data_IF_421800833582
#
_entry.id   IF_421800833582
#
_cell.length_a   1.000
_cell.length_b   1.000
_cell.length_c   1.000
_cell.angle_alpha   90.00
_cell.angle_beta   90.00
_cell.angle_gamma   90.00
#
_symmetry.space_group_name_H-M   'P 1'
#
loop_
_entity.id
_entity.type
_entity.pdbx_description
1 polymer ?
#
# COMPACT_ATOMS: atom_id res chain seq x y z
N UNK A 1 30.19 42.81 -0.40
CA UNK A 1 29.11 42.18 -0.71
C UNK A 1 28.52 40.74 -1.02
N UNK A 2 29.29 40.99 -2.16
CA UNK A 2 28.45 39.76 -2.78
C UNK A 2 28.83 38.33 -2.44
N UNK A 3 30.06 38.27 -1.55
CA UNK A 3 30.44 36.84 -1.23
C UNK A 3 29.43 36.36 0.01
N UNK A 4 28.43 37.26 0.82
CA UNK A 4 27.80 36.93 1.75
C UNK A 4 26.26 36.77 1.14
N UNK A 5 25.89 37.41 0.12
CA UNK A 5 24.51 36.99 -0.86
C UNK A 5 24.89 35.55 -1.74
N UNK A 6 26.26 34.84 -1.89
CA UNK A 6 26.64 33.89 -2.60
C UNK A 6 26.20 32.84 -1.39
N UNK A 7 26.78 33.16 -0.04
CA UNK A 7 26.84 32.11 1.29
C UNK A 7 25.32 31.75 1.49
N UNK A 8 24.84 33.23 1.65
CA UNK A 8 23.46 33.19 1.60
C UNK A 8 22.58 31.82 1.00
N UNK A 9 22.52 32.46 -0.18
CA UNK A 9 22.03 31.67 -1.01
C UNK A 9 22.54 29.94 -1.26
N UNK A 10 23.34 29.41 -0.78
CA UNK A 10 24.44 28.63 -0.34
C UNK A 10 23.41 27.78 0.60
N UNK A 11 23.34 28.27 1.78
CA UNK A 11 22.33 27.52 2.81
C UNK A 11 21.37 27.46 2.69
N UNK A 12 20.69 28.75 1.65
CA UNK A 12 18.82 28.33 1.49
C UNK A 12 18.84 26.97 0.93
N UNK A 13 19.49 26.91 -0.36
CA UNK A 13 19.48 25.81 -1.20
C UNK A 13 19.52 24.47 -0.62
N UNK A 14 21.06 24.27 0.81
CA UNK A 14 20.74 22.99 0.98
C UNK A 14 19.75 22.32 2.05
N UNK A 15 19.58 23.79 2.92
CA UNK A 15 18.16 23.64 3.85
C UNK A 15 16.88 23.07 2.81
N UNK A 16 16.96 23.45 2.01
CA UNK A 16 15.57 23.26 1.07
C UNK A 16 15.89 21.43 0.65
N UNK A 17 17.00 21.24 0.62
CA UNK A 17 18.17 19.91 -0.60
C UNK A 17 17.72 19.02 1.02
N UNK A 18 17.49 19.47 1.68
CA UNK A 18 17.88 18.44 3.36
C UNK A 18 16.04 18.13 3.49
N UNK A 19 15.39 18.84 3.05
CA UNK A 19 14.19 19.25 3.93
C UNK A 19 13.45 18.52 3.21
N UNK A 20 13.81 17.94 1.60
CA UNK A 20 12.97 17.31 0.73
C UNK A 20 13.22 15.69 0.29
N UNK A 21 14.49 15.93 1.48
CA UNK A 21 14.37 14.16 2.19
C UNK A 21 13.65 14.14 2.98
N UNK A 22 12.52 13.80 2.87
CA UNK A 22 11.18 13.42 3.90
C UNK A 22 11.89 11.62 4.19
N UNK A 23 12.22 11.76 5.64
CA UNK A 23 12.44 10.32 6.02
C UNK A 23 11.60 9.74 5.96
N UNK A 24 10.50 9.96 5.35
CA UNK A 24 9.06 9.15 5.62
C UNK A 24 8.90 8.96 3.72
N UNK A 25 9.64 9.87 2.89
CA UNK A 25 9.02 9.20 1.43
C UNK A 25 9.21 7.96 1.08
N UNK A 26 10.05 7.18 1.91
CA UNK A 26 10.13 5.09 1.25
C UNK A 26 8.80 4.69 1.75
N UNK A 27 8.14 5.23 2.48
CA UNK A 27 6.64 4.45 2.82
C UNK A 27 5.74 3.90 1.65
N UNK A 28 5.97 4.05 0.18
CA UNK A 28 5.53 3.74 -0.78
C UNK A 28 6.25 3.39 -1.72
N UNK A 29 7.89 2.72 -1.64
CA UNK A 29 8.70 2.54 -2.72
C UNK A 29 8.62 1.40 -3.34
N UNK A 30 7.64 0.43 -2.82
CA UNK A 30 7.73 -1.25 -3.47
C UNK A 30 6.25 -1.43 -3.23
N UNK A 31 6.02 -1.67 -4.53
CA UNK A 31 4.45 -2.14 -4.92
C UNK A 31 4.52 -3.54 -5.68
N UNK A 32 3.60 -4.02 -5.50
CA UNK A 32 2.45 -5.75 -6.09
C UNK A 32 2.07 -5.28 -7.01
N UNK A 33 2.55 -5.74 -7.67
CA UNK A 33 1.62 -5.30 -9.02
C UNK A 33 1.26 -6.46 -9.90
N UNK A 34 0.01 -7.12 -10.55
CA UNK A 34 -0.21 -7.92 -11.33
C UNK A 34 -1.33 -8.66 -10.55
N UNK A 35 -1.90 -9.60 -11.55
CA UNK A 35 -2.60 -10.35 -10.73
C UNK A 35 -2.91 -11.86 -10.46
N UNK A 36 -3.64 -12.81 -9.24
CA UNK A 36 -3.61 -13.90 -9.62
C UNK A 36 -4.83 -14.60 -10.12
N UNK A 37 -4.51 -15.36 -11.55
CA UNK A 37 -5.77 -15.47 -11.87
C UNK A 37 -6.24 -17.16 -11.70
N UNK A 38 -4.93 -18.13 -10.98
CA UNK A 38 -5.55 -19.34 -10.93
C UNK A 38 -4.90 -20.00 -9.35
N UNK A 39 -5.37 -20.89 -8.53
CA UNK A 39 -4.94 -21.53 -8.05
C UNK A 39 -3.38 -22.17 -7.62
N UNK A 40 -2.84 -21.59 -9.07
CA UNK A 40 -1.51 -22.03 -9.49
C UNK A 40 -0.62 -21.14 -9.44
N UNK A 41 -1.12 -19.73 -9.68
CA UNK A 41 -0.07 -18.79 -9.69
C UNK A 41 -0.15 -18.13 -7.87
N UNK A 42 1.12 -18.47 -7.56
CA UNK A 42 1.45 -18.01 -6.21
C UNK A 42 2.65 -16.61 -6.55
N UNK A 43 2.88 -16.32 -7.62
CA UNK A 43 3.69 -15.11 -7.37
C UNK A 43 3.19 -13.79 -8.58
N UNK A 44 3.82 -12.79 -7.85
CA UNK A 44 3.47 -11.52 -8.70
C UNK A 44 4.66 -10.74 -8.73
N UNK A 45 4.47 -9.79 -9.39
CA UNK A 45 5.75 -8.58 -9.39
C UNK A 45 5.34 -7.76 -8.38
N UNK A 46 6.87 -7.34 -7.61
CA UNK A 46 7.12 -6.54 -6.72
C UNK A 46 7.79 -5.28 -7.79
N UNK A 47 7.25 -3.97 -7.71
CA UNK A 47 8.41 -3.48 -8.26
C UNK A 47 9.20 -2.59 -6.87
N UNK A 48 10.07 -2.21 -7.31
CA UNK A 48 10.94 -1.87 -5.94
C UNK A 48 11.63 -0.82 -6.60
N UNK A 49 11.71 0.62 -6.12
CA UNK A 49 11.87 1.87 -5.97
C UNK A 49 13.11 1.96 -5.23
N UNK A 50 13.43 1.61 -4.44
CA UNK A 50 14.96 1.74 -3.73
C UNK A 50 16.25 1.73 -4.60
N UNK A 51 15.99 1.22 -5.88
CA UNK A 51 17.15 1.05 -7.15
C UNK A 51 16.98 2.01 -8.01
N UNK A 52 17.89 2.52 -8.90
CA UNK A 52 17.66 3.11 -9.81
C UNK A 52 18.72 2.47 -11.40
N UNK A 53 18.00 2.11 -12.38
CA UNK A 53 16.81 1.90 -12.28
C UNK A 53 15.81 1.33 -10.76
N UNK A 54 14.32 1.41 -11.34
CA UNK A 54 13.79 0.18 -10.32
C UNK A 54 13.65 -1.24 -10.67
N UNK A 55 13.97 -2.01 -10.04
CA UNK A 55 13.76 -3.17 -9.76
C UNK A 55 12.66 -4.38 -10.19
N UNK A 56 12.60 -5.25 -10.90
CA UNK A 56 10.84 -5.57 -10.68
C UNK A 56 11.51 -7.28 -10.42
N UNK A 57 11.10 -7.71 -9.13
CA UNK A 57 11.37 -8.88 -8.81
C UNK A 57 10.33 -9.54 -8.37
N UNK A 58 9.98 -11.23 -8.51
CA UNK A 58 8.75 -12.08 -7.99
C UNK A 58 8.84 -11.99 -6.40
N UNK A 59 7.09 -11.90 -6.42
CA UNK A 59 7.15 -12.21 -4.93
C UNK A 59 5.65 -12.79 -4.72
N UNK A 60 6.05 -14.05 -3.70
CA UNK A 60 4.57 -14.46 -3.50
C UNK A 60 3.88 -14.26 -2.69
N UNK A 61 2.86 -14.89 -3.32
CA UNK A 61 1.12 -14.29 -2.51
C UNK A 61 0.63 -15.78 -2.34
N UNK A 62 0.46 -15.63 -1.24
CA UNK A 62 -0.61 -16.78 -0.76
C UNK A 62 -2.21 -16.98 -1.27
N UNK A 63 -2.65 -15.54 -1.11
CA UNK A 63 -4.07 -15.42 -0.79
C UNK A 63 -4.89 -14.51 -2.04
N UNK A 64 -5.77 -14.88 -2.41
CA UNK A 64 -6.62 -14.23 -3.44
C UNK A 64 -6.11 -13.37 -4.32
N UNK A 65 -6.54 -12.84 -5.65
CA UNK A 65 -6.13 -11.73 -6.70
C UNK A 65 -5.69 -10.57 -5.91
N UNK A 66 -4.52 -10.09 -6.05
CA UNK A 66 -4.48 -8.55 -5.77
C UNK A 66 -5.16 -7.98 -7.18
N UNK A 67 -6.19 -7.93 -6.93
CA UNK A 67 -7.14 -7.39 -7.97
C UNK A 67 -6.73 -6.30 -8.23
N UNK A 68 -7.20 -5.10 -9.59
CA UNK A 68 -7.06 -4.07 -10.42
C UNK A 68 -8.01 -3.65 -8.93
N UNK A 69 -7.44 -2.67 -8.32
CA UNK A 69 -8.86 -1.19 -7.42
C UNK A 69 -8.62 -1.21 -6.18
N UNK A 70 -8.14 -2.31 -5.53
CA UNK A 70 -8.72 -2.07 -3.65
C UNK A 70 -7.42 -2.63 -2.99
N UNK A 71 -6.30 -2.64 -3.84
CA UNK A 71 -4.92 -3.12 -3.24
C UNK A 71 -4.21 -1.95 -2.74
N UNK A 72 -3.90 -1.83 -1.46
CA UNK A 72 -2.92 -0.82 -0.96
C UNK A 72 -1.52 -1.23 0.06
N UNK A 73 -0.26 -0.43 -0.39
CA UNK A 73 0.76 -0.82 -0.16
C UNK A 73 1.38 -0.23 1.29
N UNK A 74 2.08 -0.57 2.42
CA UNK A 74 3.37 -0.17 2.84
C UNK A 74 3.83 -0.08 3.27
N UNK A 75 5.28 0.71 3.45
CA UNK A 75 6.83 -0.07 3.40
C UNK A 75 7.34 0.40 4.78
N UNK A 76 8.46 0.16 5.17
CA UNK A 76 9.11 0.49 6.25
C UNK A 76 9.84 1.67 6.29
N UNK A 77 10.41 2.32 6.87
CA UNK A 77 11.51 3.95 6.73
C UNK A 77 12.60 3.38 6.00
N UNK A 78 13.22 2.08 5.65
CA UNK A 78 13.73 1.55 4.30
C UNK A 78 13.40 1.35 3.26
N UNK A 79 12.25 1.55 3.15
CA UNK A 79 11.71 1.73 2.08
C UNK A 79 10.78 -0.14 1.63
N UNK A 80 11.14 -1.02 2.45
CA UNK A 80 10.62 -2.85 2.43
C UNK A 80 9.31 -2.84 2.40
N UNK A 81 8.63 -3.65 1.86
CA UNK A 81 7.13 -3.28 2.10
C UNK A 81 7.12 -4.34 3.39
N UNK A 82 6.12 -3.77 3.67
CA UNK A 82 5.52 -4.28 5.30
C UNK A 82 4.50 -4.37 5.78
N UNK A 83 3.17 -4.02 5.21
CA UNK A 83 2.23 -4.27 4.67
C UNK A 83 0.89 -4.53 3.14
N UNK A 84 0.66 -5.29 3.38
CA UNK A 84 -0.36 -5.30 1.99
C UNK A 84 -1.88 -5.65 2.29
N UNK A 85 -2.83 -4.34 2.33
CA UNK A 85 -4.56 -4.82 1.87
C UNK A 85 -4.95 -4.99 0.58
N UNK A 86 -5.52 -5.95 0.98
CA UNK A 86 -6.66 -6.39 -0.35
C UNK A 86 -7.82 -6.39 -0.52
N UNK A 87 -8.44 -5.53 0.50
CA UNK A 87 -9.90 -4.96 0.86
C UNK A 87 -10.87 -6.31 1.66
N UNK A 88 -10.03 -7.64 1.73
CA UNK A 88 -10.53 -8.46 2.56
C UNK A 88 -9.77 -8.83 4.02
N UNK A 89 -8.26 -8.47 3.17
CA UNK A 89 -6.99 -9.09 4.42
C UNK A 89 -6.28 -8.17 4.27
N UNK A 90 -5.65 -7.93 5.25
CA UNK A 90 -3.97 -7.17 5.56
C UNK A 90 -3.25 -8.08 5.38
N UNK A 91 -2.15 -8.34 5.61
CA UNK A 91 -1.10 -9.47 5.01
C UNK A 91 0.19 -8.32 5.13
N UNK A 92 1.23 -9.38 5.70
CA UNK A 92 2.65 -9.08 5.76
C UNK A 92 3.58 -9.05 4.74
N UNK A 93 4.52 -9.14 4.18
CA UNK A 93 5.43 -8.92 2.94
C UNK A 93 6.01 -10.19 3.09
N UNK A 94 5.71 -11.45 4.05
CA UNK A 94 5.95 -12.92 4.03
C UNK A 94 4.61 -13.82 2.91
N UNK A 95 3.81 -12.86 2.84
CA UNK A 95 2.53 -13.17 2.32
C UNK A 95 1.33 -13.97 3.59
N UNK A 96 1.31 -13.64 4.47
CA UNK A 96 0.66 -14.17 5.49
C UNK A 96 0.05 -13.08 6.22
N UNK A 97 -1.33 -13.75 6.57
CA UNK A 97 -2.58 -12.54 7.46
C UNK A 97 -2.03 -12.11 8.93
N UNK A 98 -1.57 -11.19 9.25
CA UNK A 98 -1.15 -10.54 10.57
C UNK A 98 -2.55 -10.60 11.39
N UNK A 99 -1.89 -10.97 12.40
CA UNK A 99 -3.04 -10.97 13.76
C UNK A 99 -4.37 -9.97 13.62
N UNK A 100 -5.43 -10.23 13.31
CA UNK A 100 -6.90 -9.63 13.09
C UNK A 100 -6.40 -8.89 12.00
N UNK A 101 -5.71 -9.86 11.17
CA UNK A 101 -5.98 -8.85 9.48
C UNK A 101 -6.94 -9.43 8.84
N UNK A 102 -7.45 -10.64 9.19
CA UNK A 102 -8.39 -11.30 8.21
C UNK A 102 -10.09 -10.98 8.08
N UNK A 103 -10.85 -10.44 7.26
CA UNK A 103 -12.12 -9.97 6.94
C UNK A 103 -12.43 -8.73 7.96
N UNK A 104 -11.47 -7.95 7.21
CA UNK A 104 -11.55 -6.34 7.91
C UNK A 104 -12.72 -5.67 7.43
N UNK A 105 -13.27 -6.29 6.35
CA UNK A 105 -14.50 -5.32 5.83
C UNK A 105 -15.44 -6.72 5.90
N UNK A 106 -15.75 -6.41 7.37
CA UNK A 106 -17.24 -7.24 7.90
C UNK A 106 -18.72 -7.38 7.22
N UNK A 107 -18.58 -7.66 6.25
CA UNK A 107 -19.72 -7.48 5.17
C UNK A 107 -20.25 -9.01 5.30
N UNK A 108 -21.29 -8.99 5.54
CA UNK A 108 -22.09 -10.60 4.96
C UNK A 108 -21.90 -10.61 3.99
N UNK A 109 -22.44 -9.53 2.91
CA UNK A 109 -22.44 -9.68 1.74
C UNK A 109 -21.39 -10.29 0.70
N UNK A 110 -20.41 -9.67 1.23
CA UNK A 110 -18.30 -9.24 0.54
C UNK A 110 -18.71 -11.07 0.98
N UNK A 111 -18.98 -11.45 2.04
CA UNK A 111 -18.70 -13.32 2.39
C UNK A 111 -19.14 -13.99 1.45
N UNK A 112 -20.91 -14.19 1.65
CA UNK A 112 -21.91 -14.73 1.55
C UNK A 112 -21.89 -14.84 -0.13
N UNK A 113 -21.68 -13.50 -0.86
CA UNK A 113 -20.93 -13.41 -2.75
C UNK A 113 -20.01 -13.94 -3.10
N UNK A 114 -19.37 -14.42 -2.16
CA UNK A 114 -18.00 -15.12 -2.59
C UNK A 114 -16.99 -14.34 -2.72
N UNK A 115 -17.31 -12.70 -2.70
CA UNK A 115 -15.93 -11.80 -2.63
C UNK A 115 -15.01 -11.98 -2.17
N UNK A 116 -14.62 -12.05 -0.57
CA UNK A 116 -13.75 -12.45 0.15
C UNK A 116 -13.13 -14.19 0.17
N UNK A 117 -12.04 -14.26 0.19
CA UNK A 117 -11.23 -13.82 0.68
C UNK A 117 -10.80 -13.06 -0.50
N UNK A 118 -10.86 -13.15 -1.88
CA UNK A 118 -9.87 -13.46 -2.82
C UNK A 118 -10.32 -12.10 -4.51
N UNK A 119 -11.50 -11.37 -4.27
CA UNK A 119 -11.77 -10.49 -4.71
C UNK A 119 -12.61 -9.39 -4.06
N UNK A 120 -12.29 -8.28 -3.62
CA UNK A 120 -12.93 -7.21 -3.22
C UNK A 120 -13.46 -6.10 -4.33
N UNK A 121 -14.64 -6.48 -4.42
CA UNK A 121 -15.05 -5.02 -5.68
C UNK A 121 -15.16 -4.11 -5.89
N UNK A 122 -14.66 -3.27 -4.71
CA UNK A 122 -14.38 -1.82 -4.66
C UNK A 122 -13.65 -1.18 -5.13
N UNK A 123 -13.37 -0.22 -5.93
CA UNK A 123 -12.14 0.05 -6.34
C UNK A 123 -11.84 1.48 -5.50
N UNK A 124 -9.93 1.74 -5.11
CA UNK A 124 -9.04 2.43 -4.74
C UNK A 124 -10.21 3.18 -3.48
N UNK A 125 -10.70 2.29 -2.80
CA UNK A 125 -11.16 2.09 -1.51
C UNK A 125 -10.43 2.06 -0.05
N UNK A 126 -9.08 1.57 -0.69
CA UNK A 126 -8.05 1.68 0.53
C UNK A 126 -6.81 2.07 0.98
N UNK A 127 -6.81 3.08 2.02
CA UNK A 127 -5.30 3.52 1.58
C UNK A 127 -4.50 3.61 3.02
N UNK A 128 -3.57 3.00 3.18
CA UNK A 128 -2.35 2.77 3.96
C UNK A 128 -1.83 4.92 4.60
N UNK A 129 -1.74 4.94 5.54
CA UNK A 129 -1.48 6.47 6.39
C UNK A 129 -0.51 5.79 7.71
N UNK A 130 0.51 6.40 7.30
CA UNK A 130 1.62 6.38 8.37
C UNK A 130 1.49 7.53 9.71
N UNK A 131 1.75 7.06 11.20
CA UNK A 131 1.27 8.33 11.53
C UNK A 131 2.68 9.62 11.72
N UNK A 132 2.62 10.39 11.26
CA UNK A 132 3.69 11.46 11.38
C UNK A 132 4.68 11.24 12.51
N UNK A 133 4.27 11.06 13.91
CA UNK A 133 4.75 10.79 15.14
C UNK A 133 5.50 9.37 15.38
N UNK A 134 5.12 7.99 15.02
CA UNK A 134 5.47 7.13 14.63
C UNK A 134 6.11 6.60 14.10
N UNK A 135 7.34 5.90 13.97
CA UNK A 135 7.75 4.80 12.98
C UNK A 135 7.27 3.87 12.79
N UNK A 136 6.09 2.93 13.95
CA UNK A 136 5.74 1.66 13.51
C UNK A 136 3.78 1.65 13.92
N UNK A 137 3.32 2.90 13.53
CA UNK A 137 1.34 3.02 13.90
C UNK A 137 1.35 3.47 12.56
N UNK A 138 0.57 2.88 12.06
CA UNK A 138 -0.22 2.91 10.71
C UNK A 138 -1.44 2.47 10.54
N UNK A 139 -2.63 3.35 10.48
CA UNK A 139 -3.61 3.61 9.85
C UNK A 139 -3.98 2.97 8.69
N UNK A 140 -5.39 2.04 7.98
CA UNK A 140 -5.99 1.49 7.51
C UNK A 140 -7.30 2.35 7.36
N UNK A 141 -7.25 3.40 6.09
CA UNK A 141 -8.71 4.12 6.03
C UNK A 141 -9.19 2.93 4.66
N UNK A 142 -10.50 2.37 5.12
CA UNK A 142 -11.36 1.58 4.50
C UNK A 142 -12.84 2.47 4.02
N UNK A 143 -12.81 2.81 3.23
CA UNK A 143 -14.34 3.15 2.27
C UNK A 143 -14.90 1.93 1.62
N UNK A 144 -16.46 1.39 3.12
CA UNK A 144 -17.34 0.36 2.38
C UNK A 144 -17.83 0.20 1.37
N UNK A 145 -17.82 -0.64 0.83
CA UNK A 145 -18.53 -0.95 -0.40
C UNK A 145 -20.01 -1.28 -0.09
N UNK A 146 -21.43 -0.98 -0.24
CA UNK A 146 -22.42 -1.16 -0.24
C UNK A 146 -22.88 -1.29 -1.19
N UNK A 147 -23.27 -2.41 -2.10
CA UNK A 147 -23.65 -2.44 -3.70
C UNK A 147 -25.42 -2.05 -3.50
N UNK A 148 -25.34 -0.40 -4.15
CA UNK A 148 -26.83 0.12 -4.69
C UNK A 148 -27.44 -0.80 -5.29
N UNK A 149 -28.49 -1.72 -5.49
CA UNK A 149 -29.18 -2.18 -6.19
C UNK A 149 -29.77 -0.94 -7.14
N UNK A 150 -30.60 -1.50 -7.95
CA UNK A 150 -31.09 -0.17 -8.59
C UNK A 150 -32.06 1.12 -8.28
N UNK A 151 -32.21 0.58 -7.00
CA UNK A 151 -33.41 1.48 -6.77
C UNK A 151 -32.22 2.30 -5.16
N UNK A 152 -31.21 1.99 -4.83
CA UNK A 152 -30.63 2.85 -4.07
C UNK A 152 -31.10 2.42 -2.46
N UNK A 153 -29.82 2.13 -1.88
CA UNK A 153 -30.24 2.29 -0.14
C UNK A 153 -30.67 0.50 0.66
N UNK A 154 -29.69 0.01 1.08
CA UNK A 154 -29.85 -0.82 2.04
C UNK A 154 -29.92 -0.31 3.27
#
# INVERSE_FOLDING_TARGET
MIKRSILLSLYLTLSCIVSAQLPDAKRDFQWLIGYKDSSVKTVINLFDFNQQPFEITPHRVQLGTIQQGSNTYVCDKNGQLLLYATGCNIVNSNAEIIKNGQNITPDSWLIDGGWCPDNYPALNSLLFLTDPSSDTLYYLLSSGFLPTNEWGII
#
